data_IF_474464592573
#
_entry.id   IF_474464592573
#
_cell.length_a   1.000
_cell.length_b   1.000
_cell.length_c   1.000
_cell.angle_alpha   90.00
_cell.angle_beta   90.00
_cell.angle_gamma   90.00
#
_symmetry.space_group_name_H-M   'P 1'
#
loop_
_entity.id
_entity.type
_entity.pdbx_description
1 polymer ?
#
# COMPACT_ATOMS: atom_id res chain seq x y z
N UNK A 1 4.26 17.64 5.66
CA UNK A 1 3.04 18.48 4.88
C UNK A 1 2.89 18.07 3.58
N UNK A 2 3.44 17.65 2.98
CA UNK A 2 3.44 17.39 1.02
C UNK A 2 2.54 15.97 1.24
N UNK A 3 2.77 15.13 1.75
CA UNK A 3 2.16 13.64 1.89
C UNK A 3 2.16 12.99 3.31
N UNK A 4 1.80 13.68 4.66
CA UNK A 4 0.85 13.02 5.83
C UNK A 4 0.91 11.43 5.78
N UNK A 5 1.11 10.31 6.33
CA UNK A 5 1.13 9.22 6.09
C UNK A 5 1.39 8.29 7.24
N UNK A 6 0.70 7.24 7.39
CA UNK A 6 0.54 6.42 8.96
C UNK A 6 2.04 6.29 8.98
N UNK A 7 2.75 5.87 8.03
CA UNK A 7 3.73 5.29 8.45
C UNK A 7 5.01 5.98 7.51
N UNK A 8 5.72 6.62 8.26
CA UNK A 8 7.20 7.46 8.20
C UNK A 8 8.40 6.86 8.40
N UNK A 9 9.29 6.86 7.86
CA UNK A 9 10.40 5.99 8.07
C UNK A 9 11.66 6.51 7.33
N UNK A 10 12.95 7.11 8.07
CA UNK A 10 14.03 6.90 7.46
C UNK A 10 14.78 5.73 7.86
N UNK A 11 15.52 5.49 7.32
CA UNK A 11 16.84 4.11 7.25
C UNK A 11 18.23 4.66 6.46
N UNK A 12 18.98 5.07 7.35
CA UNK A 12 20.62 5.31 7.28
C UNK A 12 21.74 4.07 7.33
N UNK A 13 21.96 3.54 5.99
CA UNK A 13 22.73 2.18 6.12
C UNK A 13 24.13 2.55 5.57
N UNK A 14 25.21 3.27 6.19
CA UNK A 14 25.76 4.19 5.82
C UNK A 14 26.11 4.54 3.68
N UNK A 15 26.11 3.24 3.43
CA UNK A 15 26.31 3.63 1.81
C UNK A 15 25.12 3.80 0.85
N UNK A 16 23.54 4.31 1.98
CA UNK A 16 22.57 4.31 0.70
C UNK A 16 21.25 4.57 2.06
N UNK A 17 20.63 5.34 2.12
CA UNK A 17 19.56 5.58 3.35
C UNK A 17 18.22 5.41 2.15
N UNK A 18 16.91 4.85 3.31
CA UNK A 18 15.90 4.80 2.46
C UNK A 18 14.84 5.55 3.17
N UNK A 19 14.06 6.20 2.56
CA UNK A 19 12.96 7.20 2.86
C UNK A 19 11.65 6.97 2.50
N UNK A 20 10.58 6.71 3.18
CA UNK A 20 9.39 6.64 3.07
C UNK A 20 8.24 7.25 3.59
N UNK A 21 7.16 7.21 3.10
CA UNK A 21 6.01 7.70 3.28
C UNK A 21 4.75 7.00 2.89
N UNK A 22 4.41 5.39 3.45
CA UNK A 22 3.61 4.54 3.07
C UNK A 22 2.31 4.31 3.42
N UNK A 23 0.96 4.71 2.78
CA UNK A 23 0.04 4.91 3.26
C UNK A 23 -0.51 3.30 4.08
N UNK A 24 -0.29 2.21 3.24
CA UNK A 24 -0.49 1.15 3.22
C UNK A 24 -0.20 0.03 4.56
N UNK A 25 -1.12 -0.44 5.01
CA UNK A 25 -0.54 -1.83 5.72
C UNK A 25 0.06 -3.12 4.97
N UNK A 26 0.57 -3.59 4.77
CA UNK A 26 1.63 -4.82 4.53
C UNK A 26 0.47 -5.72 5.32
N UNK A 27 1.08 -6.35 6.51
CA UNK A 27 0.49 -7.09 7.77
C UNK A 27 0.71 -6.42 9.24
N UNK A 28 -0.59 -6.49 9.78
CA UNK A 28 -0.15 -6.35 11.15
C UNK A 28 -0.38 -7.23 12.40
N UNK A 29 0.27 -7.50 13.00
CA UNK A 29 -0.38 -8.81 13.84
C UNK A 29 -0.55 -8.12 15.53
N UNK A 30 -1.26 -7.96 16.06
CA UNK A 30 -1.52 -7.79 17.60
C UNK A 30 -1.91 -9.06 18.57
N UNK A 31 -1.35 -8.18 19.87
CA UNK A 31 -1.38 -9.53 20.55
C UNK A 31 -1.08 -10.79 20.53
N UNK A 32 0.24 -11.25 19.89
CA UNK A 32 0.13 -12.81 19.02
C UNK A 32 -0.65 -13.25 18.47
N UNK A 33 -1.84 -12.88 18.14
CA UNK A 33 -3.27 -13.46 17.90
C UNK A 33 -4.19 -12.84 16.90
N UNK A 34 -4.20 -11.21 16.67
CA UNK A 34 -5.20 -11.12 15.64
C UNK A 34 -4.31 -10.29 14.66
N UNK A 35 -4.32 -11.10 13.37
CA UNK A 35 -3.58 -10.57 12.22
C UNK A 35 -4.54 -9.88 11.09
N UNK A 36 -3.87 -8.80 10.75
CA UNK A 36 -4.75 -7.59 10.25
C UNK A 36 -4.23 -7.74 8.41
N UNK A 37 -5.01 -7.28 7.38
CA UNK A 37 -4.73 -6.77 6.58
C UNK A 37 -5.80 -5.59 6.27
N UNK A 38 -5.34 -4.48 5.38
CA UNK A 38 -5.45 -3.55 5.08
C UNK A 38 -5.82 -2.84 3.59
N UNK A 39 -6.57 -3.26 2.88
CA UNK A 39 -6.07 -2.83 1.12
C UNK A 39 -6.87 -1.71 1.06
N UNK A 40 -6.14 -0.79 0.18
CA UNK A 40 -6.62 0.52 -0.25
C UNK A 40 -6.59 0.60 -1.46
N UNK A 41 -7.51 0.86 -2.53
CA UNK A 41 -7.66 1.13 -3.91
C UNK A 41 -9.10 1.97 -4.10
N UNK A 42 -8.89 2.72 -5.30
CA UNK A 42 -9.82 3.89 -5.90
C UNK A 42 -9.04 5.00 -5.08
N UNK A 43 -9.20 5.99 -5.73
CA UNK A 43 -8.81 7.45 -5.10
C UNK A 43 -9.51 8.33 -6.10
N UNK A 44 -9.94 9.96 -4.85
CA UNK A 44 -10.12 10.66 -5.45
C UNK A 44 -9.80 12.22 -4.71
N UNK A 45 -9.82 13.22 -4.94
CA UNK A 45 -9.46 14.34 -4.65
C UNK A 45 -10.14 14.62 -3.71
N UNK A 46 -10.09 15.30 -2.59
CA UNK A 46 -10.59 16.45 -1.84
C UNK A 46 -11.13 17.41 -2.53
N UNK A 47 -12.45 17.00 -2.01
CA UNK A 47 -13.27 19.02 -2.14
C UNK A 47 -12.59 20.20 -2.03
N UNK A 48 -13.07 21.24 -2.29
CA UNK A 48 -12.30 22.32 -2.55
C UNK A 48 -13.53 23.07 -0.70
N UNK A 49 -15.06 21.95 -0.62
CA UNK A 49 -15.85 22.26 -0.02
C UNK A 49 -16.31 21.01 0.27
N UNK A 50 -17.16 20.99 1.63
CA UNK A 50 -17.82 19.42 2.10
C UNK A 50 -18.82 19.16 1.01
N UNK A 51 -19.76 20.17 0.15
CA UNK A 51 -20.83 19.27 -0.56
C UNK A 51 -20.05 18.62 -2.20
N UNK A 52 -18.97 19.14 -2.37
CA UNK A 52 -18.23 18.65 -3.31
C UNK A 52 -17.52 17.36 -2.91
N UNK A 53 -16.88 17.40 -1.77
CA UNK A 53 -16.19 16.41 -1.01
C UNK A 53 -17.44 14.92 -1.50
N UNK A 54 -18.58 15.22 -0.29
CA UNK A 54 -19.46 14.42 -0.83
C UNK A 54 -19.85 13.90 -2.16
N UNK A 55 -19.97 14.87 -2.92
CA UNK A 55 -20.00 15.00 -4.53
C UNK A 55 -19.06 13.86 -4.84
N UNK A 56 -17.43 13.62 -5.04
CA UNK A 56 -16.43 13.08 -5.04
C UNK A 56 -16.84 11.53 -4.12
N UNK A 57 -17.10 11.26 -3.01
CA UNK A 57 -17.30 10.17 -2.53
C UNK A 57 -18.64 9.51 -2.93
N UNK A 58 -19.56 10.10 -3.38
CA UNK A 58 -20.52 9.36 -3.98
C UNK A 58 -20.49 8.78 -5.41
N UNK A 59 -19.68 9.74 -6.36
CA UNK A 59 -18.71 9.50 -7.53
C UNK A 59 -17.88 7.98 -7.44
N UNK A 60 -17.27 8.16 -6.24
CA UNK A 60 -16.13 7.33 -6.43
C UNK A 60 -16.84 5.68 -5.68
N UNK A 61 -17.52 5.56 -5.06
CA UNK A 61 -18.51 4.11 -4.68
C UNK A 61 -19.27 3.99 -5.99
N UNK A 62 -19.67 4.69 -6.96
CA UNK A 62 -20.34 4.47 -8.00
C UNK A 62 -19.71 3.96 -9.35
N UNK A 63 -18.51 4.28 -8.75
CA UNK A 63 -17.74 3.63 -9.77
C UNK A 63 -17.43 2.51 -10.23
N UNK A 64 -18.04 1.62 -11.08
CA UNK A 64 -17.59 0.48 -11.36
C UNK A 64 -16.67 -0.60 -11.11
N UNK A 65 -15.54 0.07 -12.06
CA UNK A 65 -14.11 -0.08 -12.39
C UNK A 65 -13.64 -0.52 -10.76
N UNK A 66 -13.91 0.80 -10.06
CA UNK A 66 -13.17 1.08 -8.72
C UNK A 66 -13.40 -0.10 -7.43
N UNK A 67 -14.66 -0.21 -7.67
CA UNK A 67 -15.42 -1.28 -6.91
C UNK A 67 -14.65 -2.31 -7.45
N UNK A 68 -14.54 -2.93 -8.72
CA UNK A 68 -14.14 -4.15 -8.72
C UNK A 68 -12.76 -4.66 -9.06
N UNK A 69 -12.11 -3.71 -8.94
CA UNK A 69 -10.78 -3.77 -8.39
C UNK A 69 -10.28 -3.61 -7.11
N UNK A 70 -11.45 -2.78 -5.99
CA UNK A 70 -11.06 -2.70 -4.62
C UNK A 70 -11.92 -4.45 -4.20
N UNK A 71 -12.87 -5.03 -5.04
CA UNK A 71 -13.10 -6.24 -4.11
C UNK A 71 -12.07 -6.87 -4.70
N UNK A 72 -11.50 -7.50 -5.59
CA UNK A 72 -10.23 -7.89 -5.85
C UNK A 72 -9.35 -8.11 -4.81
N UNK A 73 -8.53 -7.17 -4.95
CA UNK A 73 -7.94 -6.60 -3.71
C UNK A 73 -8.40 -7.34 -2.39
N UNK A 74 -9.67 -7.01 -2.11
CA UNK A 74 -10.03 -7.64 -0.81
C UNK A 74 -10.19 -8.94 -0.59
N UNK A 75 -10.72 -9.50 -1.77
CA UNK A 75 -10.45 -11.23 -1.49
C UNK A 75 -9.14 -11.55 -1.76
N UNK A 76 -7.99 -10.69 -2.34
CA UNK A 76 -6.86 -11.46 -1.92
C UNK A 76 -6.22 -10.87 -0.84
N UNK A 77 -6.70 -10.19 0.33
CA UNK A 77 -6.42 -9.96 1.77
C UNK A 77 -7.08 -11.40 1.90
N UNK A 78 -7.96 -11.49 1.93
CA UNK A 78 -9.04 -12.62 2.87
C UNK A 78 -7.69 -13.99 2.48
N UNK A 79 -7.57 -13.94 1.24
CA UNK A 79 -6.74 -15.68 0.87
C UNK A 79 -5.45 -15.48 1.47
N UNK A 80 -4.82 -14.14 1.61
CA UNK A 80 -3.31 -14.20 2.28
C UNK A 80 -3.65 -14.35 3.90
N UNK A 81 -4.72 -14.22 4.26
CA UNK A 81 -4.86 -14.21 6.13
C UNK A 81 -5.60 -15.66 6.30
N UNK A 82 -6.01 -15.89 5.15
CA UNK A 82 -6.32 -17.10 5.53
C UNK A 82 -5.24 -18.53 5.26
N UNK A 83 -4.49 -18.15 4.75
CA UNK A 83 -3.15 -19.20 4.76
C UNK A 83 -2.79 -19.01 6.18
N UNK A 84 -2.58 -18.05 7.13
CA UNK A 84 -2.17 -18.19 8.59
C UNK A 84 -3.17 -18.40 9.62
N UNK A 85 -4.17 -18.22 9.20
CA UNK A 85 -5.53 -18.15 10.50
C UNK A 85 -6.15 -19.47 10.34
N UNK A 86 -6.68 -19.53 11.92
CA UNK A 86 -7.53 -20.69 12.59
C UNK A 86 -8.74 -20.67 11.33
N UNK A 87 -9.44 -21.84 11.63
CA UNK A 87 -10.21 -21.75 10.17
C UNK A 87 -11.85 -21.20 10.55
N UNK A 88 -12.36 -19.99 9.62
CA UNK A 88 -13.96 -19.63 10.20
C UNK A 88 -13.54 -18.48 11.11
N UNK A 89 -11.85 -17.72 11.26
CA UNK A 89 -11.93 -16.86 11.82
C UNK A 89 -11.52 -15.43 11.21
N UNK A 90 -11.21 -15.91 9.43
CA UNK A 90 -11.32 -14.64 8.86
C UNK A 90 -12.80 -13.86 8.72
N UNK A 91 -12.35 -12.31 8.91
CA UNK A 91 -13.25 -11.55 8.83
C UNK A 91 -13.77 -10.28 8.46
N UNK A 92 -14.65 -9.63 7.35
CA UNK A 92 -14.40 -8.43 6.86
C UNK A 92 -14.67 -7.46 8.04
N UNK A 93 -14.35 -6.39 8.69
CA UNK A 93 -14.61 -5.80 10.03
C UNK A 93 -14.96 -4.57 9.33
N UNK A 94 -14.73 -4.01 8.27
CA UNK A 94 -15.06 -2.99 7.54
C UNK A 94 -14.87 -3.51 5.87
N UNK A 95 -15.94 -3.03 5.21
CA UNK A 95 -15.68 -2.92 3.74
C UNK A 95 -16.85 -1.75 3.11
N UNK A 96 -15.45 -1.44 2.58
CA UNK A 96 -15.26 -0.29 1.07
C UNK A 96 -16.03 0.89 1.97
N UNK A 97 -15.70 1.30 2.93
CA UNK A 97 -15.47 2.65 3.76
C UNK A 97 -14.55 3.48 2.76
N UNK A 98 -15.08 4.79 3.17
CA UNK A 98 -14.48 5.97 2.73
C UNK A 98 -13.31 6.42 3.56
N UNK A 99 -12.49 6.67 3.52
CA UNK A 99 -11.04 6.86 4.46
C UNK A 99 -10.72 8.29 3.52
N UNK A 100 -10.59 9.52 4.25
CA UNK A 100 -10.42 10.85 4.11
C UNK A 100 -8.63 11.19 4.43
N UNK A 101 -8.15 11.11 4.14
CA UNK A 101 -7.24 11.93 3.81
C UNK A 101 -6.88 13.58 3.50
N UNK A 102 -5.44 14.05 4.09
CA UNK A 102 -5.50 15.49 3.37
C UNK A 102 -5.52 15.89 2.29
N UNK A 103 -5.28 15.44 1.42
CA UNK A 103 -5.30 15.77 -0.13
C UNK A 103 -5.95 15.01 -0.97
N UNK A 104 -6.49 13.31 -0.16
CA UNK A 104 -7.09 12.45 -1.75
C UNK A 104 -8.24 11.61 -0.06
N UNK A 105 -9.13 10.95 -0.91
CA UNK A 105 -10.08 10.17 -0.04
C UNK A 105 -10.06 8.27 -1.08
N UNK A 106 -9.81 7.24 -0.30
CA UNK A 106 -9.89 6.16 -0.87
C UNK A 106 -10.73 5.18 -0.07
N UNK A 107 -11.31 3.96 -1.05
CA UNK A 107 -12.03 2.86 -0.67
C UNK A 107 -11.15 2.05 0.29
N UNK A 108 -11.19 1.79 1.16
CA UNK A 108 -10.67 1.07 2.41
C UNK A 108 -11.63 -0.30 3.00
N UNK A 109 -11.06 -1.34 2.96
CA UNK A 109 -11.68 -2.32 3.97
C UNK A 109 -10.37 -2.89 4.51
N UNK A 110 -11.12 -3.84 5.79
CA UNK A 110 -10.41 -4.12 6.68
C UNK A 110 -10.52 -5.63 6.97
N UNK A 111 -9.61 -6.76 6.74
CA UNK A 111 -9.52 -7.82 7.16
C UNK A 111 -9.00 -8.53 8.35
N UNK A 112 -9.38 -9.59 9.20
CA UNK A 112 -9.13 -9.83 10.27
C UNK A 112 -8.98 -11.47 10.76
N UNK A 113 -8.14 -11.88 10.82
CA UNK A 113 -8.09 -13.16 11.66
C UNK A 113 -7.44 -13.58 12.84
N UNK A 114 -7.62 -14.33 13.56
CA UNK A 114 -7.21 -15.33 14.12
C UNK A 114 -5.85 -15.78 13.72
N UNK A 115 -4.44 -15.71 14.11
CA UNK A 115 -3.47 -16.88 13.51
C UNK A 115 -3.70 -18.55 13.92
N UNK A 116 -3.47 -19.16 13.36
CA UNK A 116 -3.38 -20.82 13.61
C UNK A 116 -2.26 -20.90 14.89
N UNK A 117 -2.47 -22.00 16.01
CA UNK A 117 -1.56 -22.16 16.68
C UNK A 117 -0.14 -22.64 16.08
N UNK A 118 0.38 -22.31 16.63
CA UNK A 118 2.24 -22.85 15.94
C UNK A 118 2.95 -21.80 15.30
N UNK A 119 1.35 -20.34 14.06
CA UNK A 119 1.94 -19.47 13.27
C UNK A 119 2.81 -18.57 14.02
N UNK A 120 3.81 -18.20 13.68
CA UNK A 120 4.66 -17.15 14.11
C UNK A 120 4.76 -15.58 13.38
N UNK A 121 4.83 -14.30 13.64
CA UNK A 121 4.83 -13.36 13.48
C UNK A 121 5.50 -13.17 11.84
N UNK A 122 6.78 -14.20 11.91
CA UNK A 122 7.27 -14.13 10.49
C UNK A 122 6.54 -14.51 9.37
N UNK A 123 6.07 -15.94 9.63
CA UNK A 123 5.12 -16.57 8.84
C UNK A 123 4.19 -15.46 8.44
N UNK A 124 3.42 -15.14 9.32
CA UNK A 124 2.04 -14.18 9.17
C UNK A 124 2.48 -12.60 8.15
N UNK A 125 3.50 -12.13 7.96
CA UNK A 125 4.43 -11.14 7.59
C UNK A 125 4.61 -11.85 6.01
N UNK A 126 4.98 -13.34 5.60
CA UNK A 126 5.23 -13.91 4.36
C UNK A 126 3.90 -14.58 4.28
N UNK A 127 3.11 -14.39 4.55
CA UNK A 127 1.65 -14.88 3.67
C UNK A 127 1.28 -13.19 3.08
N UNK A 128 1.30 -11.89 3.36
CA UNK A 128 0.63 -10.89 2.98
C UNK A 128 2.38 -10.70 1.86
N UNK A 129 3.05 -11.27 1.57
CA UNK A 129 4.20 -10.74 0.66
C UNK A 129 4.37 -11.59 -0.79
N UNK A 130 4.52 -10.84 -1.56
CA UNK A 130 4.22 -9.48 -1.69
C UNK A 130 3.00 -9.12 -1.94
N UNK A 131 2.51 -7.93 -1.43
CA UNK A 131 1.22 -7.40 -1.12
C UNK A 131 0.33 -7.60 -2.73
N UNK A 132 -1.01 -7.36 -2.82
CA UNK A 132 -2.09 -7.76 -3.71
C UNK A 132 -1.93 -6.51 -3.84
N UNK A 133 -1.88 -5.35 -3.76
CA UNK A 133 -1.90 -4.12 -4.37
C UNK A 133 -1.04 -3.33 -5.22
N UNK A 134 0.37 -4.71 -4.80
CA UNK A 134 1.42 -3.99 -5.82
C UNK A 134 1.93 -4.97 -6.54
N UNK A 135 1.08 -6.35 -6.36
CA UNK A 135 1.22 -7.70 -7.54
C UNK A 135 0.10 -8.16 -8.34
N UNK A 136 -1.03 -8.16 -7.94
CA UNK A 136 -2.21 -8.40 -8.65
C UNK A 136 -2.48 -9.73 -8.39
N UNK A 137 -3.85 -10.08 -9.16
CA UNK A 137 -4.37 -11.08 -8.79
C UNK A 137 -4.62 -11.95 -10.09
N UNK A 138 -4.11 -13.26 -10.50
CA UNK A 138 -3.90 -14.02 -9.33
C UNK A 138 -2.39 -13.91 -8.86
N UNK A 139 -2.14 -13.79 -7.93
CA UNK A 139 -1.07 -13.39 -7.55
C UNK A 139 0.22 -13.92 -8.09
N UNK A 140 0.77 -15.74 -8.13
CA UNK A 140 1.87 -16.23 -9.06
C UNK A 140 1.50 -15.51 -10.35
N UNK A 141 0.54 -15.86 -11.18
CA UNK A 141 0.46 -15.16 -12.74
C UNK A 141 0.71 -13.67 -12.51
N UNK A 142 0.12 -13.09 -11.67
CA UNK A 142 0.71 -11.58 -11.67
C UNK A 142 2.01 -11.02 -11.82
N UNK A 143 3.10 -12.02 -10.84
CA UNK A 143 4.05 -11.94 -10.24
C UNK A 143 4.93 -12.29 -11.52
N UNK A 144 4.65 -13.61 -12.48
CA UNK A 144 5.13 -13.76 -13.51
C UNK A 144 5.07 -13.19 -14.68
N UNK A 145 3.66 -12.39 -14.86
CA UNK A 145 3.54 -11.22 -15.68
C UNK A 145 4.91 -9.71 -15.63
N UNK A 146 4.70 -9.26 -14.09
CA UNK A 146 5.77 -8.37 -14.04
C UNK A 146 7.45 -8.72 -14.21
N UNK A 147 7.52 -10.05 -13.88
CA UNK A 147 8.83 -10.29 -14.11
C UNK A 147 9.48 -10.49 -15.45
N UNK A 148 8.31 -10.58 -16.86
CA UNK A 148 8.27 -10.38 -18.11
C UNK A 148 8.20 -9.86 -18.69
N UNK A 149 7.40 -8.03 -17.83
CA UNK A 149 7.23 -7.16 -18.62
C UNK A 149 8.18 -6.14 -17.91
N UNK A 150 8.64 -5.96 -16.70
CA UNK A 150 9.80 -5.23 -15.75
C UNK A 150 10.87 -5.18 -16.59
N UNK A 151 11.35 -3.90 -16.92
CA UNK A 151 13.31 -4.17 -17.15
C UNK A 151 14.22 -4.18 -16.51
N UNK A 152 13.77 -3.67 -15.17
CA UNK A 152 14.30 -3.60 -13.78
C UNK A 152 13.90 -3.88 -12.83
N UNK A 153 14.53 -4.61 -11.84
CA UNK A 153 14.70 -5.22 -10.27
C UNK A 153 13.85 -4.44 -9.58
N UNK A 154 12.41 -4.40 -8.72
CA UNK A 154 11.70 -3.82 -8.01
C UNK A 154 12.21 -3.37 -6.83
N UNK A 155 13.19 -4.10 -6.39
CA UNK A 155 14.40 -3.96 -5.41
C UNK A 155 13.32 -3.44 -3.89
N UNK A 156 13.45 -2.64 -3.78
CA UNK A 156 12.57 -2.33 -2.04
C UNK A 156 10.93 -1.86 -2.42
N UNK A 157 11.06 -1.93 -3.99
CA UNK A 157 9.73 -1.62 -4.38
C UNK A 157 8.41 -2.59 -3.92
N UNK A 158 7.73 -2.53 -3.13
CA UNK A 158 6.63 -3.58 -2.90
C UNK A 158 6.78 -4.44 -2.43
N UNK A 159 8.18 -4.03 -1.45
CA UNK A 159 8.27 -4.77 -0.34
C UNK A 159 8.23 -4.31 0.84
N UNK A 160 8.48 -4.93 2.19
CA UNK A 160 7.82 -4.94 3.45
C UNK A 160 8.50 -3.93 4.42
N UNK A 161 8.39 -3.01 5.33
CA UNK A 161 9.02 -1.80 6.53
C UNK A 161 8.11 -1.86 7.29
N UNK A 162 8.59 -2.62 8.60
CA UNK A 162 8.26 -1.95 10.18
C UNK A 162 8.79 -3.03 11.14
N UNK A 163 8.58 -3.11 12.03
CA UNK A 163 9.19 -3.67 13.36
C UNK A 163 8.54 -5.25 13.80
N UNK A 164 8.91 -5.52 14.36
CA UNK A 164 8.75 -6.92 15.36
C UNK A 164 8.82 -7.01 16.61
N UNK A 165 7.73 -6.22 17.73
CA UNK A 165 7.59 -5.72 18.99
C UNK A 165 7.96 -7.25 20.45
N UNK A 166 9.00 -7.01 21.28
CA UNK A 166 8.89 -7.97 21.71
C UNK A 166 7.78 -8.50 22.75
N UNK A 167 6.80 -7.68 22.53
CA UNK A 167 5.50 -7.96 23.04
C UNK A 167 4.05 -9.07 22.35
N UNK A 168 4.88 -9.60 21.27
CA UNK A 168 4.14 -10.17 20.26
C UNK A 168 3.52 -8.88 18.89
N UNK A 169 3.90 -7.99 19.54
CA UNK A 169 3.06 -6.97 18.00
C UNK A 169 3.95 -7.43 17.07
N UNK A 170 3.71 -6.89 15.49
CA UNK A 170 4.14 -6.98 14.73
C UNK A 170 3.20 -5.42 13.62
N UNK A 171 3.62 -5.02 12.99
CA UNK A 171 3.50 -3.92 12.53
C UNK A 171 4.30 -3.47 11.47
N UNK A 172 3.80 -3.83 9.75
CA UNK A 172 4.20 -3.81 8.54
C UNK A 172 3.68 -2.76 7.53
N UNK A 173 4.10 -1.81 6.89
CA UNK A 173 3.39 -1.34 6.07
C UNK A 173 4.53 -1.44 4.23
N UNK A 174 3.80 -1.70 3.65
CA UNK A 174 3.94 -1.87 2.28
C UNK A 174 5.22 -0.40 1.60
N UNK A 175 6.24 -0.81 1.05
CA UNK A 175 7.54 -0.29 0.56
C UNK A 175 7.13 0.55 -0.70
N UNK A 176 5.97 1.52 -0.45
CA UNK A 176 5.44 2.45 -1.29
C UNK A 176 5.53 3.82 -1.04
N UNK A 177 6.00 4.61 -2.00
CA UNK A 177 5.86 6.26 -2.20
C UNK A 177 6.86 6.41 -0.98
N UNK A 178 8.46 5.44 -1.53
CA UNK A 178 9.28 4.89 -0.72
C UNK A 178 10.55 5.63 -1.92
N UNK A 179 11.25 6.12 -1.28
CA UNK A 179 12.89 6.91 -2.09
C UNK A 179 14.19 6.05 -1.90
N UNK A 180 15.21 5.58 -2.55
CA UNK A 180 16.50 5.11 -1.77
C UNK A 180 17.36 6.70 -2.33
N UNK A 181 18.19 7.07 -1.87
CA UNK A 181 19.39 7.79 -1.87
C UNK A 181 20.51 7.55 -1.91
N UNK A 182 20.99 7.41 -2.86
CA UNK A 182 22.79 6.55 -2.83
C UNK A 182 23.44 7.44 -3.97
N UNK A 183 24.96 7.49 -3.47
CA UNK A 183 25.65 8.67 -4.17
C UNK A 183 24.88 9.68 -5.05
N UNK A 184 24.18 10.77 -3.98
CA UNK A 184 23.85 11.78 -4.16
C UNK A 184 22.30 11.75 -5.23
N UNK A 185 21.77 10.63 -5.64
CA UNK A 185 20.93 10.16 -6.60
C UNK A 185 19.65 9.58 -5.76
N UNK A 186 18.55 10.35 -6.12
CA UNK A 186 17.25 9.55 -5.79
C UNK A 186 16.68 9.22 -6.52
N UNK A 187 16.35 7.80 -6.13
CA UNK A 187 15.73 6.65 -6.71
C UNK A 187 14.69 6.51 -6.42
N UNK A 188 13.06 6.20 -7.13
CA UNK A 188 12.03 6.71 -6.98
C UNK A 188 11.49 5.58 -8.16
N UNK A 189 10.49 4.84 -7.37
CA UNK A 189 9.75 3.81 -8.10
C UNK A 189 8.25 3.90 -7.85
N UNK A 190 7.66 4.19 -8.63
CA UNK A 190 5.76 4.19 -8.60
C UNK A 190 5.06 3.02 -9.58
N UNK A 191 4.41 2.31 -9.63
CA UNK A 191 3.27 1.68 -9.88
C UNK A 191 1.80 1.94 -10.13
N UNK A 192 1.09 1.30 -10.77
CA UNK A 192 -0.53 1.25 -11.27
C UNK A 192 -1.25 0.37 -11.62
N UNK A 193 -2.05 -0.36 -10.74
CA UNK A 193 -3.18 -1.70 -11.30
C UNK A 193 -3.34 -1.37 -12.48
N UNK A 194 -3.13 -2.44 -13.81
CA UNK A 194 -3.92 -2.66 -15.01
C UNK A 194 -4.72 -3.90 -15.06
N UNK A 195 -5.76 -3.51 -15.35
CA UNK A 195 -7.13 -4.11 -15.81
C UNK A 195 -7.50 -4.05 -17.21
N UNK A 196 -8.21 -5.35 -17.19
CA UNK A 196 -8.68 -5.29 -18.57
C UNK A 196 -9.23 -3.99 -19.64
N UNK A 197 -10.51 -3.39 -18.60
CA UNK A 197 -10.56 -2.24 -19.57
C UNK A 197 -9.38 -0.61 -18.85
N UNK A 198 -8.34 -0.81 -18.48
CA UNK A 198 -7.61 0.01 -18.27
C UNK A 198 -7.43 0.69 -19.51
N UNK A 199 -6.68 2.09 -19.81
CA UNK A 199 -6.51 2.57 -20.70
C UNK A 199 -5.14 3.28 -20.44
N UNK A 200 -4.00 3.27 -21.60
CA UNK A 200 -2.87 3.28 -20.76
C UNK A 200 -2.41 4.25 -20.82
N UNK A 201 -2.53 5.69 -21.47
CA UNK A 201 -2.24 6.58 -21.39
C UNK A 201 -2.65 7.15 -19.75
N UNK A 202 -3.64 6.78 -19.19
CA UNK A 202 -4.18 7.24 -17.90
C UNK A 202 -3.51 6.48 -16.81
N UNK A 203 -3.53 5.26 -16.95
CA UNK A 203 -2.62 4.37 -15.92
C UNK A 203 -1.07 4.97 -15.77
N UNK A 204 -0.42 5.28 -16.87
CA UNK A 204 1.26 6.04 -17.06
C UNK A 204 0.28 7.18 -16.37
N UNK A 205 -0.04 8.31 -16.40
CA UNK A 205 -0.50 9.34 -15.84
C UNK A 205 -0.36 9.32 -14.20
N UNK A 206 -1.56 8.13 -13.60
CA UNK A 206 -1.29 7.89 -12.64
C UNK A 206 -0.01 7.79 -11.59
N UNK A 207 0.79 7.21 -12.83
CA UNK A 207 2.08 6.07 -12.03
C UNK A 207 2.90 7.43 -11.89
N UNK A 208 2.93 8.64 -13.30
CA UNK A 208 3.78 9.81 -12.74
C UNK A 208 2.72 10.71 -11.51
N UNK A 209 2.05 10.40 -11.23
CA UNK A 209 1.21 11.38 -10.66
C UNK A 209 1.47 10.76 -8.85
N UNK A 210 1.80 9.27 -8.79
CA UNK A 210 2.07 8.76 -7.42
C UNK A 210 3.69 9.56 -7.22
N UNK A 211 4.45 9.47 -8.40
CA UNK A 211 5.17 9.89 -7.84
C UNK A 211 6.35 11.51 -7.64
N UNK A 212 5.02 12.09 -8.30
CA UNK A 212 5.20 13.66 -7.77
C UNK A 212 5.34 14.36 -6.04
N UNK A 213 4.77 13.27 -5.72
CA UNK A 213 4.34 14.09 -4.09
C UNK A 213 6.09 13.57 -3.17
N UNK A 214 6.73 12.85 -3.65
CA UNK A 214 8.00 12.43 -3.26
C UNK A 214 9.24 12.83 -3.84
N UNK A 215 9.17 13.78 -5.34
CA UNK A 215 9.96 14.47 -5.88
C UNK A 215 9.86 15.44 -5.66
N UNK A 216 8.45 16.06 -5.57
CA UNK A 216 8.07 17.57 -4.71
C UNK A 216 8.87 17.85 -3.27
N UNK A 217 8.42 16.84 -2.35
CA UNK A 217 9.37 16.84 -1.24
C UNK A 217 10.99 16.98 -0.99
N UNK A 218 11.20 16.19 -2.37
CA UNK A 218 12.85 16.25 -2.01
C UNK A 218 13.37 17.60 -2.35
N UNK A 219 12.40 18.03 -3.64
CA UNK A 219 13.00 19.79 -4.26
C UNK A 219 12.76 20.63 -2.86
N UNK A 220 11.82 20.90 -2.22
CA UNK A 220 11.15 21.58 -1.41
C UNK A 220 12.45 21.35 0.26
N UNK A 221 13.06 20.33 0.26
CA UNK A 221 13.87 19.86 1.19
C UNK A 221 15.21 20.52 1.25
N UNK A 222 15.66 21.47 -0.29
CA UNK A 222 16.64 21.96 -0.36
C UNK A 222 16.43 23.00 0.22
N UNK A 223 15.39 23.90 0.23
CA UNK A 223 14.78 24.92 1.05
C UNK A 223 14.94 24.92 2.58
N UNK A 224 14.48 23.66 3.37
CA UNK A 224 14.49 23.89 4.51
C UNK A 224 16.41 23.92 5.41
N UNK A 225 17.22 23.88 4.46
CA UNK A 225 18.72 23.51 4.67
C UNK A 225 19.84 25.31 4.22
N UNK A 226 19.00 25.38 3.22
CA UNK A 226 19.53 26.46 2.54
C UNK A 226 19.09 28.12 3.74
N UNK A 227 20.07 28.33 4.14
CA UNK A 227 20.41 29.86 4.77
C UNK A 227 21.36 29.54 5.70
#
# INVERSE_FOLDING_TARGET
RTNPSPYMFYFDFNDFSIIGSSPEILVKVENDEDVTIRPIAGTRPRGLNERQDKALEKELLNDEKELAEHLMLLDLGRNDIGRVSEVGSVKITESFVIERYSHVMHIVSNVKGKLSKGINNVTALLSGLPAGTVSGAPKIRAMEIIDELEREKRGIFGGGVGYFGTSGHMDFCIAIRTAILKDQNLYLQAGGGVVFDSDAETEFQETVNKSKALLKAAQDSIHFFGD
#
